data_IF_576330237929
#
_entry.id   IF_576330237929
#
_cell.length_a   1.000
_cell.length_b   1.000
_cell.length_c   1.000
_cell.angle_alpha   90.00
_cell.angle_beta   90.00
_cell.angle_gamma   90.00
#
_symmetry.space_group_name_H-M   'P 1'
#
loop_
_entity.id
_entity.type
_entity.pdbx_description
1 polymer ?
#
# COMPACT_ATOMS: atom_id res chain seq x y z
N UNK A 1 -24.50 -14.92 -11.66
CA UNK A 1 -23.22 -15.57 -11.09
C UNK A 1 -21.86 -15.44 -12.17
N UNK A 2 -22.27 -15.78 -13.22
CA UNK A 2 -21.06 -15.83 -14.65
C UNK A 2 -20.65 -14.46 -14.55
N UNK A 3 -21.31 -13.70 -14.45
CA UNK A 3 -20.37 -12.25 -15.08
C UNK A 3 -19.74 -11.76 -13.53
N UNK A 4 -19.88 -11.86 -12.47
CA UNK A 4 -19.05 -11.94 -11.31
C UNK A 4 -17.53 -12.41 -11.24
N UNK A 5 -17.83 -13.33 -11.80
CA UNK A 5 -16.27 -14.05 -12.49
C UNK A 5 -15.09 -13.45 -13.42
N UNK A 6 -15.79 -12.68 -14.54
CA UNK A 6 -15.21 -12.28 -15.12
C UNK A 6 -14.83 -10.40 -15.11
N UNK A 7 -15.50 -10.06 -13.76
CA UNK A 7 -15.10 -8.80 -13.46
C UNK A 7 -13.88 -9.08 -12.68
N UNK A 8 -13.57 -10.08 -12.03
CA UNK A 8 -12.30 -10.25 -11.21
C UNK A 8 -11.27 -10.94 -11.86
N UNK A 9 -11.53 -10.93 -13.17
CA UNK A 9 -10.55 -11.82 -14.02
C UNK A 9 -9.83 -10.36 -15.06
N UNK A 10 -10.45 -9.18 -14.75
CA UNK A 10 -9.46 -8.27 -15.89
C UNK A 10 -9.11 -7.35 -14.89
N UNK A 11 -8.86 -7.66 -13.83
CA UNK A 11 -7.61 -6.74 -12.59
C UNK A 11 -6.63 -7.19 -12.35
N UNK A 12 -6.15 -8.52 -13.38
CA UNK A 12 -4.56 -9.21 -13.02
C UNK A 12 -4.06 -9.01 -13.92
N UNK A 13 -3.89 -7.93 -15.00
CA UNK A 13 -2.87 -7.76 -16.10
C UNK A 13 -2.75 -6.19 -16.13
N UNK A 14 -1.61 -5.46 -15.06
CA UNK A 14 -1.08 -4.67 -15.38
C UNK A 14 0.61 -4.94 -14.58
N UNK A 15 0.95 -6.24 -15.26
CA UNK A 15 2.30 -6.28 -15.19
C UNK A 15 3.04 -5.35 -15.80
N UNK A 16 3.45 -3.91 -14.96
CA UNK A 16 4.56 -2.91 -15.64
C UNK A 16 5.62 -3.42 -15.44
N UNK A 17 6.07 -3.55 -17.19
CA UNK A 17 7.41 -3.86 -17.52
C UNK A 17 8.18 -2.83 -16.77
N UNK A 18 9.15 -3.50 -15.56
CA UNK A 18 10.05 -2.93 -14.95
C UNK A 18 11.25 -2.70 -16.00
N UNK A 19 11.25 -0.92 -16.75
CA UNK A 19 11.91 -0.43 -16.81
C UNK A 19 13.29 -0.22 -16.50
N UNK A 20 14.12 -0.78 -16.08
CA UNK A 20 15.53 -0.79 -15.20
C UNK A 20 16.09 0.63 -15.84
N UNK A 21 15.85 1.78 -14.91
CA UNK A 21 16.09 2.88 -15.30
C UNK A 21 17.61 3.42 -15.12
N UNK A 22 18.24 3.83 -16.31
CA UNK A 22 20.08 3.83 -16.17
C UNK A 22 20.31 4.88 -14.96
N UNK A 23 21.17 4.79 -14.12
CA UNK A 23 21.81 5.83 -13.49
C UNK A 23 22.30 6.95 -14.07
N UNK A 24 21.67 8.20 -13.77
CA UNK A 24 22.07 9.48 -14.17
C UNK A 24 23.34 10.25 -13.56
N UNK A 25 24.03 10.54 -14.21
CA UNK A 25 25.35 11.52 -13.73
C UNK A 25 25.21 12.78 -13.24
N UNK A 26 24.52 13.05 -12.01
CA UNK A 26 24.12 14.97 -11.74
C UNK A 26 25.35 15.46 -10.52
N UNK A 27 24.52 16.20 -10.25
CA UNK A 27 25.07 16.48 -8.52
C UNK A 27 24.51 16.77 -7.61
N UNK A 28 24.74 16.76 -6.08
CA UNK A 28 24.20 16.91 -5.07
C UNK A 28 24.85 17.68 -4.67
N UNK A 29 24.05 18.52 -3.67
CA UNK A 29 24.50 19.17 -1.84
C UNK A 29 25.06 18.06 -0.86
N UNK A 30 25.66 18.59 -0.15
CA UNK A 30 26.06 17.81 1.29
C UNK A 30 26.95 18.62 2.10
N UNK A 31 26.54 19.10 3.10
CA UNK A 31 27.67 19.87 3.86
C UNK A 31 27.67 21.26 3.43
N UNK A 32 27.26 21.92 2.30
CA UNK A 32 27.23 23.39 2.02
C UNK A 32 28.00 23.17 0.82
N UNK A 33 28.22 22.26 0.13
CA UNK A 33 29.25 21.65 -1.29
C UNK A 33 28.58 20.63 -2.56
N UNK A 34 28.95 20.91 -3.30
CA UNK A 34 28.01 20.46 -4.73
C UNK A 34 29.68 18.78 -4.84
N UNK A 35 28.47 17.83 -4.86
CA UNK A 35 29.22 16.58 -5.50
C UNK A 35 28.93 16.21 -6.57
N UNK A 36 29.56 15.43 -7.62
CA UNK A 36 29.23 14.73 -8.81
C UNK A 36 28.57 13.45 -7.78
N UNK A 37 27.15 13.14 -8.35
CA UNK A 37 26.54 11.96 -8.17
C UNK A 37 25.80 11.26 -8.78
N UNK A 38 25.18 9.58 -8.70
CA UNK A 38 24.95 8.89 -9.58
C UNK A 38 23.32 9.14 -9.04
N UNK A 39 22.26 9.47 -9.45
CA UNK A 39 20.60 8.76 -9.51
C UNK A 39 19.65 7.94 -10.12
N UNK A 40 19.07 7.59 -9.20
CA UNK A 40 18.07 6.29 -9.81
C UNK A 40 16.90 6.13 -9.50
N UNK A 41 16.39 6.20 -9.75
CA UNK A 41 14.41 5.50 -9.76
C UNK A 41 14.74 4.52 -9.48
N UNK A 42 14.00 3.95 -8.02
CA UNK A 42 12.89 2.45 -7.59
C UNK A 42 12.02 2.75 -7.38
N UNK A 43 11.06 1.86 -8.22
CA UNK A 43 9.65 1.59 -7.86
C UNK A 43 9.26 0.80 -6.32
N UNK A 44 10.25 1.56 -5.56
CA UNK A 44 9.52 1.14 -3.49
C UNK A 44 9.07 2.93 -3.02
N UNK A 45 8.43 2.57 -2.22
CA UNK A 45 8.66 3.62 -1.19
C UNK A 45 10.22 4.08 -0.38
N UNK A 46 9.97 5.48 -0.56
CA UNK A 46 11.79 5.43 0.35
C UNK A 46 12.52 4.90 1.61
N UNK A 47 11.02 4.76 2.25
CA UNK A 47 11.42 3.34 4.18
C UNK A 47 11.88 2.30 3.17
N UNK A 48 11.24 1.53 2.24
CA UNK A 48 11.70 0.77 1.40
C UNK A 48 12.96 0.54 0.83
N UNK A 49 13.12 1.57 0.09
CA UNK A 49 14.45 1.89 -0.33
C UNK A 49 15.22 2.18 0.50
N UNK A 50 15.48 3.18 1.74
CA UNK A 50 16.27 2.89 2.15
C UNK A 50 16.96 1.50 3.17
N UNK A 51 15.56 0.79 3.45
CA UNK A 51 15.80 -0.54 3.90
C UNK A 51 16.68 -1.39 3.33
N UNK A 52 16.43 -1.44 2.08
CA UNK A 52 17.15 -2.26 0.90
C UNK A 52 18.84 -2.14 0.86
N UNK A 53 18.53 -0.83 0.77
CA UNK A 53 20.25 0.22 0.99
C UNK A 53 20.91 -0.35 2.14
N UNK A 54 20.42 -0.32 3.13
CA UNK A 54 20.93 -0.49 4.64
C UNK A 54 21.26 -1.88 4.87
N UNK A 55 19.91 -3.07 4.35
CA UNK A 55 20.05 -4.31 4.22
C UNK A 55 21.34 -4.88 3.74
N UNK A 56 21.78 -4.33 2.50
CA UNK A 56 22.53 -4.86 1.46
C UNK A 56 24.15 -4.67 1.74
N UNK A 57 24.10 -3.33 2.36
CA UNK A 57 25.93 -2.71 3.27
C UNK A 57 26.25 -3.11 4.84
N UNK A 58 24.66 -3.68 5.88
CA UNK A 58 24.68 -4.43 6.46
C UNK A 58 25.44 -5.69 6.52
N UNK A 59 24.47 -6.44 5.12
CA UNK A 59 25.40 -7.66 5.14
C UNK A 59 26.92 -7.82 4.75
N UNK A 60 27.42 -6.93 4.34
CA UNK A 60 28.82 -6.55 4.42
C UNK A 60 29.53 -5.90 5.32
N UNK A 61 28.95 -6.11 6.36
CA UNK A 61 30.10 -5.36 7.59
C UNK A 61 29.95 -3.91 7.73
N UNK A 62 28.60 -3.46 7.45
CA UNK A 62 28.91 -1.08 7.05
C UNK A 62 27.76 -0.74 8.01
N UNK A 63 27.25 0.05 8.28
CA UNK A 63 26.43 0.40 9.28
C UNK A 63 26.29 1.78 9.28
N UNK A 64 24.91 2.39 8.79
CA UNK A 64 24.83 3.78 7.90
C UNK A 64 24.79 4.64 9.37
N UNK A 65 25.43 5.87 9.38
CA UNK A 65 25.20 7.41 9.80
C UNK A 65 23.95 7.66 9.34
N UNK A 66 23.22 8.39 9.70
CA UNK A 66 22.40 9.44 9.18
C UNK A 66 23.11 10.88 9.74
N UNK A 67 23.09 11.36 8.46
CA UNK A 67 23.44 12.93 8.49
C UNK A 67 22.83 13.96 7.52
N UNK A 68 22.01 14.66 7.68
CA UNK A 68 21.37 15.67 6.99
C UNK A 68 20.03 15.61 6.19
N UNK A 69 19.85 14.35 5.86
CA UNK A 69 19.12 13.33 5.15
C UNK A 69 19.74 12.52 4.60
N UNK A 70 21.49 12.57 4.69
CA UNK A 70 21.87 11.51 3.95
C UNK A 70 22.17 9.91 4.66
N UNK A 71 22.10 8.33 3.96
CA UNK A 71 22.91 7.23 5.10
C UNK A 71 24.26 7.61 4.37
N UNK A 72 25.00 7.69 5.81
CA UNK A 72 26.26 7.89 5.49
C UNK A 72 27.63 6.66 5.52
N UNK A 73 27.57 6.29 5.21
CA UNK A 73 28.76 4.92 5.18
C UNK A 73 30.33 5.78 4.59
N UNK A 74 31.26 5.31 5.59
CA UNK A 74 32.58 6.50 5.82
C UNK A 74 33.47 4.65 5.71
N UNK A 75 34.49 5.16 4.87
CA UNK A 75 35.22 3.99 4.96
C UNK A 75 35.01 2.77 4.62
N UNK A 76 34.57 2.55 3.78
CA UNK A 76 33.73 1.33 3.02
C UNK A 76 35.20 0.50 1.86
N UNK A 77 35.31 -0.42 2.01
CA UNK A 77 36.31 -1.08 1.37
C UNK A 77 35.60 -2.64 0.59
N UNK A 78 34.65 -2.04 -0.83
CA UNK A 78 34.26 -2.83 -1.35
C UNK A 78 34.70 -3.15 -3.30
N UNK A 79 34.63 -4.66 -3.51
CA UNK A 79 35.49 -4.38 -4.41
C UNK A 79 34.60 -4.42 -5.83
N UNK A 80 33.54 -4.73 -5.75
CA UNK A 80 32.16 -3.93 -6.58
C UNK A 80 32.32 -2.37 -6.67
N UNK A 81 32.81 -1.69 -5.97
CA UNK A 81 33.23 0.28 -6.06
C UNK A 81 34.57 0.30 -6.45
N UNK A 82 35.37 0.35 -5.43
CA UNK A 82 36.63 0.25 -5.91
C UNK A 82 37.39 -0.81 -4.74
N UNK A 83 38.35 -1.33 -5.74
CA UNK A 83 39.49 -2.65 -5.07
C UNK A 83 40.68 -1.56 -4.20
N UNK A 84 41.32 -1.01 -4.29
CA UNK A 84 42.34 -0.06 -4.35
C UNK A 84 41.70 0.68 -3.40
N UNK A 85 41.09 1.24 -2.74
CA UNK A 85 40.51 2.28 -2.21
C UNK A 85 39.21 2.38 -1.40
N UNK A 86 39.42 2.57 -0.19
CA UNK A 86 38.24 3.04 0.77
C UNK A 86 37.33 3.87 0.23
N UNK A 87 36.38 3.91 0.42
CA UNK A 87 35.15 5.00 -0.43
C UNK A 87 34.13 5.38 0.94
N UNK A 88 33.77 7.04 0.97
CA UNK A 88 33.03 7.16 1.45
C UNK A 88 31.67 7.10 0.56
N UNK A 89 31.07 6.31 0.84
CA UNK A 89 29.71 6.38 0.17
C UNK A 89 28.19 7.22 1.17
N UNK A 90 27.44 8.39 0.36
CA UNK A 90 26.22 9.02 0.73
C UNK A 90 25.08 8.42 -0.03
N UNK A 91 23.98 7.93 0.34
CA UNK A 91 22.75 8.09 -0.13
C UNK A 91 21.80 9.24 0.48
N UNK A 92 20.71 9.66 -0.10
CA UNK A 92 19.78 10.19 -0.17
C UNK A 92 19.05 9.78 -0.87
N UNK A 93 18.12 9.42 -0.07
CA UNK A 93 16.61 8.95 -0.55
C UNK A 93 15.20 9.35 -0.26
N UNK A 94 14.36 9.87 -1.56
CA UNK A 94 13.43 10.96 -1.56
C UNK A 94 11.97 9.79 -2.21
N UNK A 95 11.30 11.20 -2.10
CA UNK A 95 10.15 10.60 -2.54
C UNK A 95 10.17 10.85 -4.31
N UNK A 96 9.95 10.27 -5.21
CA UNK A 96 9.84 11.07 -6.28
C UNK A 96 8.77 12.26 -6.62
N UNK A 97 7.61 11.68 -6.26
CA UNK A 97 6.60 13.25 -6.24
C UNK A 97 5.52 12.80 -5.17
N UNK A 98 4.79 13.84 -5.18
CA UNK A 98 3.34 14.05 -3.93
C UNK A 98 2.25 12.82 -4.45
N UNK A 99 2.33 12.49 -5.79
CA UNK A 99 1.74 11.66 -6.84
C UNK A 99 2.08 10.43 -6.40
N UNK A 100 3.46 10.03 -6.47
CA UNK A 100 4.09 8.89 -6.90
C UNK A 100 4.78 8.63 -5.61
N UNK A 101 3.84 7.60 -4.25
CA UNK A 101 4.26 7.58 -3.12
C UNK A 101 5.09 6.30 -3.20
N UNK A 102 4.88 5.42 -3.74
CA UNK A 102 5.11 4.06 -4.63
C UNK A 102 6.42 4.40 -5.14
N UNK A 103 6.88 5.47 -5.71
CA UNK A 103 8.53 5.68 -6.24
C UNK A 103 9.37 6.18 -5.04
N UNK A 104 10.60 6.22 -5.38
CA UNK A 104 11.66 7.12 -4.77
C UNK A 104 12.59 6.94 -5.50
N UNK A 105 13.65 8.08 -5.67
CA UNK A 105 14.75 8.95 -5.71
C UNK A 105 15.83 8.59 -4.92
N UNK A 106 16.76 7.60 -5.50
CA UNK A 106 18.12 7.57 -4.91
C UNK A 106 19.17 8.01 -5.44
N UNK A 107 19.75 9.31 -4.80
CA UNK A 107 20.77 9.64 -5.20
C UNK A 107 22.47 9.39 -4.49
N UNK A 108 23.00 8.97 -4.93
CA UNK A 108 24.38 8.09 -4.28
C UNK A 108 25.34 9.08 -4.45
N UNK A 109 26.51 9.58 -3.35
CA UNK A 109 27.99 10.62 -3.74
C UNK A 109 28.41 8.80 -3.30
N UNK A 110 29.66 9.26 -4.05
CA UNK A 110 30.61 8.46 -3.64
C UNK A 110 32.19 9.13 -4.09
N UNK A 111 32.95 8.99 -2.93
CA UNK A 111 34.63 9.59 -3.03
C UNK A 111 35.30 8.64 -2.05
N UNK A 112 36.90 8.84 -2.78
CA UNK A 112 37.69 8.48 -1.48
C UNK A 112 37.53 8.37 -0.03
N UNK A 113 37.77 7.63 0.55
CA UNK A 113 37.45 8.15 2.05
C UNK A 113 38.22 9.47 2.68
N UNK A 114 37.29 10.55 3.31
CA UNK A 114 38.42 11.13 4.02
C UNK A 114 38.15 12.57 3.16
N UNK A 115 37.72 12.64 1.92
CA UNK A 115 37.36 13.33 1.22
C UNK A 115 36.24 14.14 1.11
N UNK A 116 34.79 13.81 1.93
CA UNK A 116 34.31 14.49 2.43
C UNK A 116 33.76 14.81 3.12
N UNK A 117 33.72 16.20 4.15
CA UNK A 117 34.07 16.58 5.07
C UNK A 117 32.73 16.23 6.40
N UNK A 118 33.27 16.04 7.32
CA UNK A 118 32.03 15.47 8.03
C UNK A 118 31.26 16.64 9.03
N UNK A 119 31.95 18.02 8.45
CA UNK A 119 31.40 19.38 8.66
C UNK A 119 30.89 20.32 7.93
N UNK A 120 30.41 20.87 8.22
CA UNK A 120 29.49 22.05 7.48
C UNK A 120 30.29 23.34 6.58
N UNK A 121 30.84 22.98 5.68
CA UNK A 121 31.98 24.06 4.64
C UNK A 121 31.32 25.35 4.05
N UNK A 122 32.15 26.13 4.74
CA UNK A 122 31.62 27.85 4.58
C UNK A 122 31.77 27.98 3.14
N UNK A 123 30.48 28.33 1.89
CA UNK A 123 30.79 28.65 0.68
C UNK A 123 29.93 27.44 -0.13
N UNK A 124 29.27 27.55 -0.71
CA UNK A 124 28.94 26.54 -1.78
C UNK A 124 30.07 26.14 -3.49
N UNK A 125 31.13 25.81 -3.26
CA UNK A 125 31.60 25.45 -4.64
C UNK A 125 31.55 23.92 -4.67
N UNK A 126 31.93 23.66 -5.96
CA UNK A 126 31.99 22.35 -6.70
C UNK A 126 33.31 21.88 -6.20
N UNK A 127 33.12 20.68 -5.76
CA UNK A 127 34.71 20.23 -5.19
C UNK A 127 35.31 19.23 -6.59
N UNK A 128 36.05 20.24 -7.09
CA UNK A 128 36.02 20.56 -8.74
C UNK A 128 37.07 18.65 -8.92
N UNK A 129 37.39 17.87 -7.38
CA UNK A 129 38.71 17.25 -7.74
C UNK A 129 38.46 15.50 -7.39
N UNK A 130 37.10 15.33 -7.07
CA UNK A 130 36.35 14.36 -6.54
C UNK A 130 35.31 14.03 -7.97
N UNK A 131 35.94 12.68 -8.23
CA UNK A 131 35.08 12.19 -9.20
C UNK A 131 34.64 10.92 -8.45
N UNK A 132 33.20 10.61 -9.28
CA UNK A 132 32.71 9.59 -8.74
C UNK A 132 33.69 8.33 -9.32
N UNK A 133 34.13 6.90 -8.58
CA UNK A 133 34.34 5.77 -8.60
C UNK A 133 34.19 5.23 -10.07
N UNK A 134 34.82 5.01 -10.48
CA UNK A 134 34.53 4.46 -12.16
C UNK A 134 33.70 3.06 -12.12
N UNK A 135 33.59 2.47 -10.83
CA UNK A 135 32.14 1.38 -11.11
C UNK A 135 31.19 1.91 -9.97
N UNK A 136 30.91 3.17 -9.79
CA UNK A 136 29.75 3.50 -9.12
C UNK A 136 28.44 3.58 -9.82
N UNK A 137 28.37 3.18 -10.95
CA UNK A 137 27.21 3.01 -11.72
C UNK A 137 26.56 1.53 -11.96
N UNK A 138 27.76 0.55 -11.36
CA UNK A 138 27.37 -0.98 -11.58
C UNK A 138 27.38 -0.92 -10.16
N UNK A 139 27.82 -0.28 -9.01
CA UNK A 139 27.41 -1.01 -7.91
C UNK A 139 26.55 0.25 -7.76
N UNK A 140 25.21 1.48 -8.16
CA UNK A 140 24.53 1.55 -7.73
C UNK A 140 22.88 0.48 -8.72
N UNK A 141 23.66 -0.25 -9.82
CA UNK A 141 22.45 -1.08 -10.26
C UNK A 141 22.56 -2.37 -9.19
N UNK A 142 23.55 -2.39 -8.98
CA UNK A 142 24.13 -4.03 -8.52
C UNK A 142 22.65 -3.78 -6.96
N UNK A 143 21.96 -2.82 -6.59
CA UNK A 143 20.41 -3.01 -5.84
C UNK A 143 19.59 -3.28 -6.17
N UNK A 144 19.51 -2.86 -7.74
CA UNK A 144 18.40 -3.75 -8.91
C UNK A 144 17.84 -5.05 -8.33
N UNK A 145 18.05 -6.10 -7.96
CA UNK A 145 17.40 -7.06 -8.10
C UNK A 145 17.00 -7.59 -6.61
N UNK A 146 17.52 -6.81 -5.71
CA UNK A 146 17.19 -6.26 -4.15
C UNK A 146 15.79 -5.64 -4.05
N UNK A 147 15.39 -4.07 -4.94
CA UNK A 147 14.58 -3.35 -4.75
C UNK A 147 13.61 -3.96 -5.57
N UNK A 148 14.01 -5.19 -6.63
CA UNK A 148 12.76 -5.60 -7.61
C UNK A 148 11.77 -6.55 -6.62
N UNK A 149 12.94 -7.64 -5.73
CA UNK A 149 12.25 -8.75 -4.58
C UNK A 149 11.48 -7.42 -3.56
N UNK A 150 11.97 -6.92 -2.89
CA UNK A 150 11.21 -6.70 -1.98
C UNK A 150 10.27 -5.51 -2.58
N UNK A 151 9.89 -5.25 -3.79
CA UNK A 151 8.63 -4.76 -4.46
C UNK A 151 8.14 -5.49 -5.00
N UNK A 152 8.14 -6.41 -5.21
CA UNK A 152 7.31 -7.81 -5.02
C UNK A 152 6.77 -8.30 -3.73
N UNK A 153 7.74 -8.44 -3.03
CA UNK A 153 7.25 -9.04 -1.54
C UNK A 153 6.25 -8.21 -1.05
N UNK A 154 5.73 -6.57 -1.21
CA UNK A 154 5.25 -5.55 -0.87
C UNK A 154 4.32 -5.66 -1.30
N UNK A 155 4.20 -5.99 -2.82
CA UNK A 155 2.90 -6.13 -3.69
C UNK A 155 2.45 -6.92 -3.11
N UNK A 156 2.66 -8.27 -2.98
CA UNK A 156 1.85 -8.95 -2.52
C UNK A 156 1.53 -9.28 -1.19
N UNK A 157 2.03 -8.99 -0.05
CA UNK A 157 1.29 -8.31 1.16
C UNK A 157 0.39 -7.36 1.28
N UNK A 158 0.31 -6.16 0.38
CA UNK A 158 -0.86 -5.12 -0.02
C UNK A 158 -1.84 -6.42 -0.37
N UNK A 159 -1.82 -7.02 -1.51
CA UNK A 159 -3.06 -8.02 -2.12
C UNK A 159 -3.42 -8.90 -1.15
N UNK A 160 -2.46 -9.69 -0.47
CA UNK A 160 -3.05 -10.45 0.75
C UNK A 160 -3.83 -10.08 2.07
N UNK A 161 -3.63 -8.48 2.61
CA UNK A 161 -4.51 -7.08 3.25
C UNK A 161 -6.03 -7.10 2.63
N UNK A 162 -6.13 -7.25 1.15
CA UNK A 162 -7.27 -6.92 0.01
C UNK A 162 -8.07 -8.11 0.58
N UNK A 163 -7.07 -9.27 0.15
CA UNK A 163 -8.50 -10.80 -0.08
C UNK A 163 -8.88 -10.91 1.49
N UNK A 164 -7.54 -10.76 2.49
CA UNK A 164 -8.13 -10.71 4.16
C UNK A 164 -9.83 -9.51 4.13
N UNK A 165 -9.26 -8.48 4.17
CA UNK A 165 -10.26 -7.11 4.26
C UNK A 165 -11.73 -7.92 3.16
N UNK A 166 -11.55 -8.33 2.27
CA UNK A 166 -12.52 -9.09 0.99
C UNK A 166 -13.02 -10.29 1.79
N UNK A 167 -12.80 -11.40 2.01
CA UNK A 167 -13.30 -12.50 3.15
C UNK A 167 -13.99 -11.74 4.25
N UNK A 168 -13.64 -10.87 4.70
CA UNK A 168 -14.04 -10.55 6.42
C UNK A 168 -15.73 -9.46 5.68
N UNK A 169 -15.53 -8.93 4.75
CA UNK A 169 -16.74 -8.16 4.07
C UNK A 169 -17.50 -9.75 3.97
N UNK A 170 -17.22 -10.12 3.04
CA UNK A 170 -18.09 -11.60 2.14
C UNK A 170 -19.04 -12.00 3.75
N UNK A 171 -18.06 -12.83 4.49
CA UNK A 171 -18.50 -12.95 5.87
C UNK A 171 -19.76 -12.57 6.69
N UNK A 172 -19.56 -11.30 7.10
CA UNK A 172 -20.84 -9.82 7.44
C UNK A 172 -21.75 -10.02 6.76
N UNK A 173 -21.89 -10.06 4.92
CA UNK A 173 -23.15 -9.97 4.45
C UNK A 173 -23.79 -11.38 4.56
N UNK A 174 -22.94 -12.75 4.90
CA UNK A 174 -23.19 -13.99 4.68
C UNK A 174 -24.34 -14.31 6.43
N UNK A 175 -23.56 -13.19 7.19
CA UNK A 175 -24.62 -12.95 8.68
C UNK A 175 -25.49 -12.23 8.44
N UNK A 176 -25.28 -11.40 7.67
CA UNK A 176 -26.38 -10.27 7.37
C UNK A 176 -28.07 -10.83 6.84
N UNK A 177 -27.50 -11.43 5.84
CA UNK A 177 -28.44 -12.53 4.71
C UNK A 177 -28.95 -13.61 5.97
N UNK A 178 -28.39 -14.57 6.97
CA UNK A 178 -29.36 -15.36 7.83
C UNK A 178 -29.76 -14.63 8.41
N UNK A 179 -29.66 -13.37 8.97
CA UNK A 179 -30.84 -12.75 10.02
C UNK A 179 -32.07 -12.18 9.30
N UNK A 180 -31.66 -11.48 8.20
CA UNK A 180 -32.48 -11.14 7.02
C UNK A 180 -33.93 -12.36 6.87
N UNK A 181 -33.19 -13.34 6.67
CA UNK A 181 -33.84 -14.74 6.51
C UNK A 181 -34.64 -15.32 7.31
N UNK A 182 -34.08 -15.24 8.66
CA UNK A 182 -34.75 -15.14 9.69
C UNK A 182 -35.84 -13.83 10.12
N UNK A 183 -35.93 -12.74 10.09
CA UNK A 183 -36.67 -12.03 9.74
C UNK A 183 -38.19 -11.99 8.55
N UNK A 184 -37.57 -12.79 7.75
CA UNK A 184 -38.65 -12.95 6.57
C UNK A 184 -39.56 -14.27 7.08
N UNK A 185 -38.74 -15.14 7.77
CA UNK A 185 -39.82 -16.41 8.39
C UNK A 185 -40.63 -15.31 9.48
N UNK A 186 -40.15 -14.83 10.50
CA UNK A 186 -41.18 -14.52 11.46
C UNK A 186 -42.13 -13.69 10.94
N UNK A 187 -41.75 -12.37 10.18
CA UNK A 187 -43.31 -11.70 9.04
C UNK A 187 -43.91 -13.02 8.30
N UNK A 188 -43.52 -13.88 7.95
CA UNK A 188 -44.39 -15.17 7.10
C UNK A 188 -45.39 -15.51 8.30
N UNK A 189 -45.07 -15.94 9.15
CA UNK A 189 -45.41 -16.60 10.47
C UNK A 189 -46.91 -15.28 11.25
N UNK A 190 -46.56 -14.08 11.52
CA UNK A 190 -47.36 -13.22 11.89
C UNK A 190 -48.47 -12.66 10.84
N UNK A 191 -48.28 -12.71 9.61
CA UNK A 191 -48.95 -12.73 8.00
C UNK A 191 -50.03 -13.56 8.37
N UNK A 192 -49.45 -14.65 8.60
CA UNK A 192 -50.74 -16.02 8.43
C UNK A 192 -51.61 -16.16 9.63
N UNK A 193 -50.98 -15.51 11.07
CA UNK A 193 -51.58 -15.33 12.55
C UNK A 193 -52.80 -14.02 12.04
N UNK A 194 -52.59 -12.92 11.28
CA UNK A 194 -53.46 -12.20 11.17
C UNK A 194 -54.41 -12.28 9.87
N UNK A 195 -53.77 -13.23 9.29
CA UNK A 195 -55.27 -13.57 8.21
C UNK A 195 -56.41 -14.15 8.79
N UNK A 196 -56.04 -14.86 9.64
CA UNK A 196 -56.81 -16.13 10.78
C UNK A 196 -57.41 -15.20 11.82
N UNK A 197 -57.08 -14.31 12.18
CA UNK A 197 -57.14 -13.08 13.16
C UNK A 197 -58.65 -12.51 12.05
N UNK A 198 -58.43 -11.90 10.95
CA UNK A 198 -59.41 -11.23 9.87
C UNK A 198 -60.30 -12.42 9.39
N UNK A 199 -60.17 -13.65 9.20
CA UNK A 199 -61.32 -14.54 9.34
C UNK A 199 -62.11 -14.73 10.23
N UNK A 200 -61.55 -14.75 11.27
CA UNK A 200 -62.35 -14.76 12.61
C UNK A 200 -63.51 -13.28 12.91
N UNK A 201 -62.58 -12.08 12.54
CA UNK A 201 -63.18 -11.04 11.98
C UNK A 201 -64.84 -10.79 11.61
N UNK A 202 -64.59 -11.38 10.42
CA UNK A 202 -65.34 -11.60 9.22
C UNK A 202 -66.55 -12.50 9.93
N UNK A 203 -66.13 -13.68 10.17
CA UNK A 203 -68.14 -14.33 10.77
C UNK A 203 -67.99 -13.54 12.15
N UNK A 204 -67.11 -13.24 13.27
CA UNK A 204 -68.02 -12.22 14.15
C UNK A 204 -69.02 -10.93 13.54
N UNK A 205 -68.60 -10.05 12.54
CA UNK A 205 -69.24 -9.48 11.86
C UNK A 205 -70.43 -9.59 11.48
N UNK A 206 -70.32 -11.28 10.99
CA UNK A 206 -71.84 -11.52 10.17
C UNK A 206 -72.63 -12.32 11.09
N UNK A 207 -72.28 -12.61 12.41
CA UNK A 207 -73.15 -12.73 13.34
C UNK A 207 -73.66 -11.49 14.35
N UNK A 208 -72.72 -10.69 14.09
CA UNK A 208 -73.05 -9.44 14.57
C UNK A 208 -74.30 -8.66 14.19
N UNK A 209 -74.32 -8.74 12.43
CA UNK A 209 -75.18 -8.27 11.56
C UNK A 209 -76.81 -9.47 11.46
N UNK A 210 -76.31 -10.62 11.63
CA UNK A 210 -77.45 -11.36 12.36
C UNK A 210 -78.51 -10.68 13.42
N UNK A 211 -77.96 -10.89 14.33
CA UNK A 211 -78.41 -10.41 15.95
C UNK A 211 -79.09 -9.06 15.50
N UNK A 212 -78.21 -8.24 15.06
CA UNK A 212 -78.85 -6.39 14.84
C UNK A 212 -80.52 -7.05 13.71
N UNK A 213 -80.06 -7.68 12.48
CA UNK A 213 -81.32 -7.49 12.02
C UNK A 213 -82.60 -8.41 12.85
N UNK A 214 -82.35 -9.62 13.67
CA UNK A 214 -83.21 -9.91 14.46
C UNK A 214 -84.02 -8.83 15.42
N UNK A 215 -83.08 -8.60 16.09
CA UNK A 215 -83.19 -7.07 17.13
C UNK A 215 -84.06 -6.00 16.20
N UNK A 216 -84.08 -5.59 14.90
CA UNK A 216 -84.82 -4.34 14.31
C UNK A 216 -86.03 -5.56 13.63
N UNK A 217 -86.40 -6.58 13.70
CA UNK A 217 -87.26 -7.29 12.94
C UNK A 217 -88.26 -7.17 14.92
N UNK A 218 -87.92 -7.66 15.93
CA UNK A 218 -88.27 -7.76 17.37
C UNK A 218 -89.07 -6.14 18.01
N UNK A 219 -88.78 -5.15 16.81
CA UNK A 219 -89.45 -3.79 17.51
C UNK A 219 -90.94 -3.97 18.13
N UNK A 220 -90.86 -4.05 19.69
CA UNK A 220 -92.27 -4.05 20.12
C UNK A 220 -93.42 -3.37 19.45
N UNK A 221 -94.69 -3.64 19.26
CA UNK A 221 -95.35 -3.02 18.18
C UNK A 221 -95.91 -1.56 18.63
N UNK A 222 -96.72 -0.94 16.97
CA UNK A 222 -97.31 -0.14 17.36
C UNK A 222 -98.66 -0.33 17.19
#
# INVERSE_FOLDING_TARGET
MKYFINLLLSLFISVSFVNAQSPMKTTAEYNGQKYPCYLIEYNLPPEEAENVIKEKLRAQGYNASKSKGYLVYRNVKLNDLDSDNAQDILFNVERKSRKEKDKSIVTMITAKAGLIPEDKVKGSKMVADIEPSSNSVSFINSFQSAVDLQAYQLAVSTQEDEVAKAEKKLKNLQDDQIKLEKKIKDYQSDLEVNKKDQEKQVDEIANQKSILEKKKNEKPGQ
#
